data_IF_066527743856
#
_entry.id   IF_066527743856
#
_cell.length_a   1.000
_cell.length_b   1.000
_cell.length_c   1.000
_cell.angle_alpha   90.00
_cell.angle_beta   90.00
_cell.angle_gamma   90.00
#
_symmetry.space_group_name_H-M   'P 1'
#
loop_
_entity.id
_entity.type
_entity.pdbx_description
1 polymer ?
#
# COMPACT_ATOMS: atom_id res chain seq x y z
N UNK A 1 -18.34 0.21 11.27
CA UNK A 1 -17.73 -1.26 11.09
C UNK A 1 -17.56 -2.07 12.63
N UNK A 2 -16.71 -1.97 13.33
CA UNK A 2 -16.69 -2.45 14.59
C UNK A 2 -17.86 -3.13 15.49
N UNK A 3 -18.63 -2.03 15.49
CA UNK A 3 -19.68 -2.21 16.27
C UNK A 3 -20.96 -2.90 15.28
N UNK A 4 -21.10 -2.93 14.07
CA UNK A 4 -21.79 -3.64 13.60
C UNK A 4 -21.14 -5.37 13.62
N UNK A 5 -19.94 -5.67 13.42
CA UNK A 5 -19.51 -6.93 13.15
C UNK A 5 -19.02 -7.63 13.99
N UNK A 6 -18.56 -6.93 15.10
CA UNK A 6 -17.99 -7.43 16.16
C UNK A 6 -16.32 -7.06 16.63
N UNK A 7 -15.58 -7.11 17.66
CA UNK A 7 -14.11 -7.21 17.68
C UNK A 7 -13.87 -8.56 17.11
N UNK A 8 -14.08 -10.01 17.01
CA UNK A 8 -13.42 -11.20 16.66
C UNK A 8 -13.46 -10.57 15.33
N UNK A 9 -14.90 -10.78 14.72
CA UNK A 9 -14.86 -10.19 13.02
C UNK A 9 -13.71 -9.19 12.39
N UNK A 10 -13.68 -7.93 13.39
CA UNK A 10 -12.83 -6.88 12.85
C UNK A 10 -10.90 -7.65 12.45
N UNK A 11 -10.91 -8.34 14.02
CA UNK A 11 -9.64 -8.96 14.07
C UNK A 11 -9.35 -9.93 12.83
N UNK A 12 -10.21 -11.06 12.29
CA UNK A 12 -10.21 -11.64 11.22
C UNK A 12 -9.93 -10.91 9.93
N UNK A 13 -10.49 -9.79 9.69
CA UNK A 13 -10.64 -9.01 8.97
C UNK A 13 -9.35 -8.17 8.64
N UNK A 14 -8.59 -7.64 9.50
CA UNK A 14 -7.33 -7.14 9.56
C UNK A 14 -6.14 -8.18 9.55
N UNK A 15 -6.34 -9.58 10.22
CA UNK A 15 -5.39 -10.68 9.62
C UNK A 15 -5.93 -10.97 8.19
N UNK A 16 -6.60 -10.98 7.41
CA UNK A 16 -6.78 -11.53 6.25
C UNK A 16 -6.35 -10.41 5.26
N UNK A 17 -6.63 -8.78 5.70
CA UNK A 17 -5.88 -8.21 4.62
C UNK A 17 -4.29 -7.90 4.35
N UNK A 18 -3.60 -8.32 6.68
CA UNK A 18 -2.40 -8.31 6.49
C UNK A 18 -1.36 -9.63 5.72
N UNK A 19 -2.15 -10.55 5.88
CA UNK A 19 -2.07 -11.70 4.99
C UNK A 19 -1.14 -11.50 3.77
N UNK A 20 -2.64 -10.62 2.80
CA UNK A 20 -2.95 -10.65 1.68
C UNK A 20 -1.59 -9.59 1.29
N UNK A 21 -1.58 -8.79 1.78
CA UNK A 21 -0.61 -7.46 1.85
C UNK A 21 0.89 -7.55 1.82
N UNK A 22 0.93 -9.05 2.30
CA UNK A 22 2.59 -9.53 2.21
C UNK A 22 3.26 -9.97 0.75
N UNK A 23 1.88 -10.80 0.61
CA UNK A 23 2.20 -10.93 -1.12
C UNK A 23 2.44 -10.01 -2.15
N UNK A 24 0.62 -9.30 -1.87
CA UNK A 24 0.30 -8.57 -3.43
C UNK A 24 0.80 -7.35 -2.99
N UNK A 25 1.83 -6.90 -3.78
CA UNK A 25 2.40 -5.41 -3.29
C UNK A 25 2.77 -5.07 -4.82
N UNK A 26 3.32 -4.10 -5.36
CA UNK A 26 3.96 -3.13 -6.36
C UNK A 26 5.45 -3.62 -6.46
N UNK A 27 5.73 -4.81 -7.06
CA UNK A 27 7.16 -4.98 -7.16
C UNK A 27 8.36 -3.82 -7.65
N UNK A 28 8.04 -2.85 -7.15
CA UNK A 28 8.77 -1.41 -8.00
C UNK A 28 8.46 -1.49 -9.78
N UNK A 29 7.69 -2.51 -10.34
CA UNK A 29 7.72 -1.97 -11.47
C UNK A 29 6.78 -1.12 -12.03
N UNK A 30 5.49 -0.64 -11.36
CA UNK A 30 4.85 0.68 -11.29
C UNK A 30 6.11 1.77 -11.63
N UNK A 31 6.84 1.85 -10.63
CA UNK A 31 8.07 3.37 -10.65
C UNK A 31 8.66 2.74 -12.14
N UNK A 32 9.34 1.99 -12.57
CA UNK A 32 9.60 1.38 -13.63
C UNK A 32 8.93 1.82 -14.96
N UNK A 33 8.03 1.76 -14.79
CA UNK A 33 6.72 2.03 -15.81
C UNK A 33 6.96 3.72 -16.00
N UNK A 34 6.57 4.42 -15.07
CA UNK A 34 6.57 5.41 -14.81
C UNK A 34 8.10 6.16 -15.63
N UNK A 35 8.82 5.51 -15.17
CA UNK A 35 10.42 6.16 -15.37
C UNK A 35 11.20 6.09 -17.03
N UNK A 36 10.44 4.81 -17.46
CA UNK A 36 10.74 4.31 -18.75
C UNK A 36 10.03 4.74 -19.29
N UNK A 37 8.80 4.78 -19.97
CA UNK A 37 7.64 5.07 -20.15
C UNK A 37 7.61 7.00 -20.78
N UNK A 38 8.01 7.37 -19.31
CA UNK A 38 7.93 9.09 -19.44
C UNK A 38 9.14 9.61 -20.21
N UNK A 39 10.62 8.74 -20.29
CA UNK A 39 11.69 9.14 -21.01
C UNK A 39 11.58 9.28 -22.53
N UNK A 40 10.69 7.56 -22.59
CA UNK A 40 10.30 7.10 -24.15
C UNK A 40 9.39 8.54 -24.84
N UNK A 41 8.58 8.49 -23.78
CA UNK A 41 7.48 10.00 -24.41
C UNK A 41 8.38 11.08 -24.65
N UNK A 42 9.50 11.51 -23.94
CA UNK A 42 10.12 12.84 -24.07
C UNK A 42 10.93 12.73 -25.31
N UNK A 43 11.20 11.48 -25.85
CA UNK A 43 12.01 11.27 -26.94
C UNK A 43 11.42 11.28 -27.90
N UNK A 44 9.54 11.17 -27.79
CA UNK A 44 8.61 11.34 -29.02
C UNK A 44 8.74 9.59 -29.51
N UNK A 45 9.35 8.68 -28.95
CA UNK A 45 9.34 7.47 -29.35
C UNK A 45 7.97 6.58 -28.96
N UNK A 46 7.25 6.91 -29.11
CA UNK A 46 5.78 5.80 -28.68
C UNK A 46 5.87 4.04 -28.88
N UNK A 47 6.49 4.20 -29.99
CA UNK A 47 6.68 2.78 -30.20
C UNK A 47 7.47 2.01 -29.08
N UNK A 48 8.33 2.26 -28.66
CA UNK A 48 9.45 1.61 -26.76
C UNK A 48 8.18 2.23 -26.12
N UNK A 49 7.38 3.36 -26.00
CA UNK A 49 6.46 3.24 -24.71
C UNK A 49 5.58 1.92 -25.02
N UNK A 50 5.70 1.89 -25.63
CA UNK A 50 4.24 0.60 -26.19
C UNK A 50 4.81 -1.03 -26.34
N UNK A 51 6.29 -0.63 -26.11
CA UNK A 51 6.88 -1.78 -26.01
C UNK A 51 7.87 -2.58 -24.84
N UNK A 52 7.94 -1.59 -24.09
CA UNK A 52 8.37 -1.36 -22.71
C UNK A 52 7.20 -1.75 -21.72
N UNK A 53 6.01 -1.16 -22.05
CA UNK A 53 4.38 -1.79 -21.43
C UNK A 53 4.14 -3.19 -21.60
N UNK A 54 4.51 -3.65 -22.91
CA UNK A 54 4.86 -5.23 -23.31
C UNK A 54 5.64 -6.22 -22.37
N UNK A 55 6.57 -5.98 -22.50
CA UNK A 55 7.75 -6.12 -21.65
C UNK A 55 7.26 -5.97 -19.99
N UNK A 56 6.60 -5.34 -19.51
CA UNK A 56 5.84 -5.11 -18.06
C UNK A 56 5.07 -5.80 -17.65
N UNK A 57 3.97 -5.90 -18.44
CA UNK A 57 2.78 -6.63 -18.34
C UNK A 57 3.59 -8.15 -18.16
N UNK A 58 3.84 -8.67 -19.23
CA UNK A 58 4.66 -10.24 -18.76
C UNK A 58 4.92 -10.52 -17.55
N UNK A 59 5.86 -9.77 -16.87
CA UNK A 59 6.29 -9.36 -16.05
C UNK A 59 5.34 -9.59 -15.08
N UNK A 60 4.12 -8.61 -14.77
CA UNK A 60 3.21 -8.96 -14.17
C UNK A 60 2.10 -10.05 -14.18
N UNK A 61 2.27 -10.60 -15.14
CA UNK A 61 1.56 -12.11 -15.22
C UNK A 61 2.43 -13.26 -15.07
N UNK A 62 3.53 -13.15 -14.67
CA UNK A 62 4.66 -14.25 -14.49
C UNK A 62 4.28 -13.72 -12.58
N UNK A 63 4.58 -12.96 -12.43
CA UNK A 63 4.43 -12.85 -10.63
C UNK A 63 3.37 -12.92 -10.28
N UNK A 64 2.11 -12.48 -10.81
CA UNK A 64 0.97 -13.05 -10.58
C UNK A 64 0.51 -14.33 -10.38
N UNK A 65 1.03 -15.71 -11.54
CA UNK A 65 0.85 -17.02 -11.45
C UNK A 65 1.63 -17.03 -9.94
N UNK A 66 2.80 -16.78 -10.01
CA UNK A 66 3.72 -17.36 -8.68
C UNK A 66 3.01 -16.75 -7.51
N UNK A 67 2.27 -15.40 -6.96
CA UNK A 67 1.59 -15.37 -6.43
C UNK A 67 0.19 -15.81 -5.84
N UNK A 68 -0.57 -16.26 -6.74
CA UNK A 68 -1.54 -17.52 -7.00
C UNK A 68 -1.61 -18.59 -6.46
N UNK A 69 0.18 -19.13 -7.07
CA UNK A 69 0.28 -20.24 -6.55
C UNK A 69 1.05 -20.17 -5.12
N UNK A 70 1.46 -18.98 -4.32
CA UNK A 70 1.71 -18.66 -2.78
C UNK A 70 0.55 -18.52 -2.24
N UNK A 71 -0.65 -17.85 -3.01
CA UNK A 71 -1.75 -18.01 -1.63
C UNK A 71 -2.57 -19.01 -1.63
N UNK A 72 -2.82 -20.15 -2.84
CA UNK A 72 -3.02 -20.83 -2.86
C UNK A 72 -2.85 -22.19 -1.60
N UNK A 73 -1.22 -22.06 -1.44
CA UNK A 73 -0.18 -22.53 -0.68
C UNK A 73 -0.86 -22.87 1.03
N UNK A 74 -0.95 -21.14 0.87
CA UNK A 74 -1.13 -20.12 2.32
C UNK A 74 -2.20 -20.66 2.99
N UNK A 75 -3.63 -20.73 1.49
CA UNK A 75 -5.01 -21.32 2.10
C UNK A 75 -4.97 -22.70 2.88
N UNK A 76 -4.54 -23.54 2.20
CA UNK A 76 -3.91 -25.25 2.99
C UNK A 76 -3.24 -24.86 4.44
N UNK A 77 -2.53 -24.02 4.60
CA UNK A 77 -1.70 -24.08 6.03
C UNK A 77 -2.68 -22.84 6.63
N UNK A 78 -3.26 -22.56 6.50
CA UNK A 78 -3.78 -21.69 7.39
C UNK A 78 -4.29 -21.91 8.53
N UNK A 79 -5.25 -23.72 8.91
CA UNK A 79 -5.26 -24.32 10.48
C UNK A 79 -4.20 -24.42 11.11
N UNK A 80 -3.03 -24.53 10.51
CA UNK A 80 -1.22 -24.62 11.03
C UNK A 80 -0.92 -23.38 11.33
N UNK A 81 -1.52 -22.86 11.20
CA UNK A 81 -0.61 -21.12 11.28
C UNK A 81 -1.59 -20.48 12.37
N UNK A 82 -2.70 -20.93 12.41
CA UNK A 82 -3.52 -20.10 13.42
C UNK A 82 -4.20 -20.86 14.33
N UNK A 83 -3.50 -21.89 15.10
CA UNK A 83 -4.18 -22.64 15.98
C UNK A 83 -4.88 -21.89 17.25
N UNK A 84 -4.24 -20.69 17.49
CA UNK A 84 -5.24 -19.83 18.80
C UNK A 84 -6.47 -19.55 17.97
N UNK A 85 -7.05 -19.98 17.21
CA UNK A 85 -8.60 -19.02 16.40
C UNK A 85 -9.05 -20.74 16.46
N UNK A 86 -10.79 -20.40 16.86
CA UNK A 86 -11.61 -21.27 16.77
C UNK A 86 -11.56 -21.83 15.41
N UNK A 87 -12.65 -23.21 15.76
CA UNK A 87 -12.88 -23.64 14.08
C UNK A 87 -13.91 -22.19 13.50
N UNK A 88 -15.05 -22.27 14.45
CA UNK A 88 -15.70 -20.86 13.76
C UNK A 88 -14.75 -19.90 12.96
N UNK A 89 -13.68 -19.38 13.46
CA UNK A 89 -13.20 -18.49 13.08
C UNK A 89 -12.22 -18.56 12.16
N UNK A 90 -11.88 -19.68 11.66
CA UNK A 90 -10.91 -20.58 10.95
C UNK A 90 -11.61 -20.90 10.03
N UNK A 91 -12.95 -20.91 9.92
CA UNK A 91 -13.99 -21.08 8.65
C UNK A 91 -14.16 -19.46 8.10
N UNK A 92 -14.32 -18.67 8.55
CA UNK A 92 -14.79 -17.69 8.54
C UNK A 92 -14.00 -16.97 7.88
N UNK A 93 -12.56 -17.15 8.13
CA UNK A 93 -11.77 -16.63 8.02
C UNK A 93 -10.63 -16.77 6.55
N UNK A 94 -11.02 -18.21 6.18
CA UNK A 94 -10.79 -18.96 4.90
C UNK A 94 -11.72 -18.62 3.67
N UNK A 95 -12.86 -18.12 4.16
CA UNK A 95 -13.85 -17.13 3.46
C UNK A 95 -13.50 -16.06 2.90
N UNK A 96 -13.28 -15.09 4.02
CA UNK A 96 -12.78 -13.45 3.84
C UNK A 96 -11.49 -13.39 3.18
N UNK A 97 -10.57 -14.72 3.39
CA UNK A 97 -9.20 -14.82 2.50
C UNK A 97 -9.16 -15.20 0.93
N UNK A 98 -10.58 -16.11 0.84
CA UNK A 98 -10.77 -16.29 -0.82
C UNK A 98 -11.00 -15.58 -1.46
N UNK A 99 -12.03 -14.46 -0.88
CA UNK A 99 -12.68 -13.45 -1.60
C UNK A 99 -11.54 -12.72 -1.80
N UNK A 100 -10.78 -12.40 -1.18
CA UNK A 100 -9.74 -11.10 -1.26
C UNK A 100 -8.45 -11.82 -1.54
N UNK A 101 -8.30 -12.96 -1.70
CA UNK A 101 -7.45 -13.36 -2.70
C UNK A 101 -7.39 -13.02 -3.96
N UNK A 102 -8.16 -14.08 -4.40
CA UNK A 102 -9.32 -13.67 -5.94
C UNK A 102 -9.36 -12.30 -6.41
N UNK A 103 -9.89 -11.19 -5.57
CA UNK A 103 -10.04 -9.98 -6.02
C UNK A 103 -8.41 -9.90 -6.14
N UNK A 104 -7.34 -9.75 -5.24
CA UNK A 104 -5.79 -9.71 -5.77
C UNK A 104 -5.21 -10.17 -6.79
N UNK A 105 -5.36 -11.66 -6.95
CA UNK A 105 -5.01 -11.88 -8.62
C UNK A 105 -5.51 -11.18 -9.58
N UNK A 106 -7.11 -10.90 -9.80
CA UNK A 106 -7.45 -9.76 -10.70
C UNK A 106 -7.13 -8.62 -10.95
N UNK A 107 -7.02 -8.15 -9.69
CA UNK A 107 -6.28 -6.52 -9.78
C UNK A 107 -5.00 -6.68 -9.77
N UNK A 108 -4.19 -7.31 -9.52
CA UNK A 108 -2.86 -7.56 -10.22
C UNK A 108 -1.97 -7.06 -11.14
N UNK A 109 -2.56 -7.81 -12.38
CA UNK A 109 -1.80 -7.34 -13.25
C UNK A 109 -2.46 -5.93 -14.25
N UNK A 110 -3.21 -4.75 -13.01
CA UNK A 110 -3.67 -3.71 -13.42
C UNK A 110 -2.65 -2.53 -12.59
N UNK A 111 -2.00 -3.27 -11.65
CA UNK A 111 -1.43 -2.08 -10.84
C UNK A 111 -0.07 -1.02 -11.74
N UNK A 112 0.34 -1.39 -12.87
CA UNK A 112 0.86 -0.55 -13.73
C UNK A 112 0.08 0.75 -14.48
N UNK A 113 -1.21 0.85 -14.16
CA UNK A 113 -2.19 1.57 -14.66
C UNK A 113 -1.59 2.74 -13.93
N UNK A 114 -1.33 3.07 -12.39
CA UNK A 114 -0.98 4.09 -12.14
C UNK A 114 0.73 4.73 -12.10
N UNK A 115 0.99 3.59 -12.59
CA UNK A 115 2.18 4.22 -13.42
C UNK A 115 2.66 4.81 -15.06
N UNK A 116 1.64 4.01 -15.94
CA UNK A 116 1.39 4.88 -17.04
C UNK A 116 0.44 6.31 -16.95
N UNK A 117 -0.62 6.75 -16.04
CA UNK A 117 -1.17 7.65 -15.59
C UNK A 117 -0.21 8.64 -15.31
N UNK A 118 0.95 8.17 -14.52
CA UNK A 118 2.15 9.20 -14.13
C UNK A 118 2.87 9.41 -15.26
N UNK A 119 3.46 8.62 -16.12
CA UNK A 119 4.61 8.89 -16.83
C UNK A 119 3.25 9.44 -17.76
N UNK A 120 2.48 10.09 -18.42
CA UNK A 120 1.96 10.82 -19.00
C UNK A 120 1.39 12.00 -18.38
N UNK A 121 1.80 12.50 -17.00
CA UNK A 121 1.34 13.65 -16.58
C UNK A 121 -0.29 14.06 -16.52
N UNK A 122 -1.21 12.47 -16.04
CA UNK A 122 -2.35 12.51 -15.99
C UNK A 122 -2.77 12.55 -14.15
N UNK A 123 -2.12 13.65 -13.83
CA UNK A 123 -2.03 13.51 -12.18
C UNK A 123 -3.20 13.77 -11.78
N UNK A 124 -4.34 14.95 -12.46
CA UNK A 124 -5.76 14.60 -12.00
C UNK A 124 -6.70 13.79 -11.83
N UNK A 125 -6.91 13.08 -13.10
CA UNK A 125 -7.40 11.83 -13.34
C UNK A 125 -7.50 10.93 -12.54
N UNK A 126 -5.82 10.36 -12.26
CA UNK A 126 -5.27 9.65 -11.40
C UNK A 126 -5.73 9.99 -9.52
N UNK A 127 -5.49 11.43 -9.49
CA UNK A 127 -5.97 11.64 -8.36
C UNK A 127 -7.73 11.52 -7.98
N UNK A 128 -7.71 12.00 -8.96
CA UNK A 128 -9.98 12.28 -8.92
C UNK A 128 -10.11 10.41 -8.69
N UNK A 129 -9.74 9.42 -9.40
CA UNK A 129 -10.05 7.88 -9.73
C UNK A 129 -9.41 7.78 -7.85
N UNK A 130 -8.27 8.01 -7.55
CA UNK A 130 -7.93 7.51 -6.10
C UNK A 130 -9.28 8.28 -5.20
N UNK A 131 -10.21 9.75 -5.20
CA UNK A 131 -10.97 10.00 -4.45
C UNK A 131 -12.26 9.18 -4.49
N UNK A 132 -12.23 9.13 -5.62
CA UNK A 132 -13.94 8.36 -5.95
C UNK A 132 -13.62 7.09 -5.39
N UNK A 133 -12.77 6.27 -5.97
CA UNK A 133 -12.39 4.88 -5.13
C UNK A 133 -13.07 4.99 -3.51
N UNK A 134 -12.08 5.83 -2.71
CA UNK A 134 -12.41 6.18 -1.46
C UNK A 134 -14.03 6.12 -1.03
N UNK A 135 -14.34 7.42 -1.88
CA UNK A 135 -16.37 7.58 -1.68
C UNK A 135 -17.03 6.46 -2.18
N UNK A 136 -16.46 5.37 -3.27
CA UNK A 136 -17.22 4.13 -3.26
C UNK A 136 -17.04 3.39 -2.26
N UNK A 137 -15.79 3.28 -1.61
CA UNK A 137 -15.91 1.98 -0.49
C UNK A 137 -16.42 2.71 0.85
N UNK A 138 -16.86 4.04 0.81
CA UNK A 138 -17.22 4.53 2.43
C UNK A 138 -18.62 4.38 2.11
N UNK A 139 -19.66 4.98 0.64
CA UNK A 139 -20.38 4.55 0.48
C UNK A 139 -21.16 3.53 1.18
N UNK A 140 -20.60 2.69 -0.27
CA UNK A 140 -20.65 1.02 -0.27
C UNK A 140 -21.01 0.06 0.82
N UNK A 141 -19.85 0.85 1.55
CA UNK A 141 -19.45 -0.10 3.22
C UNK A 141 -20.64 0.34 4.42
N UNK A 142 -20.90 1.48 4.42
CA UNK A 142 -22.02 2.37 5.11
C UNK A 142 -23.21 1.71 4.37
N UNK A 143 -23.87 1.78 3.22
CA UNK A 143 -25.23 1.26 3.12
C UNK A 143 -24.90 -0.47 3.27
N UNK A 144 -23.62 -0.91 3.17
CA UNK A 144 -24.00 -2.53 3.69
C UNK A 144 -24.50 -2.82 5.23
N UNK A 145 -23.47 -1.84 5.86
CA UNK A 145 -23.69 -2.28 7.46
C UNK A 145 -24.99 -1.68 7.52
N UNK A 146 -26.09 -0.41 7.28
CA UNK A 146 -27.39 -0.33 7.23
C UNK A 146 -27.92 -1.31 7.24
N UNK A 147 -27.85 -2.10 6.01
CA UNK A 147 -28.68 -3.25 5.56
C UNK A 147 -28.34 -4.60 6.75
N UNK A 148 -27.58 -4.28 7.15
CA UNK A 148 -27.28 -5.93 8.28
C UNK A 148 -26.37 -6.75 7.87
N UNK A 149 -25.67 -5.86 6.62
CA UNK A 149 -24.01 -6.70 6.20
C UNK A 149 -23.14 -7.22 7.01
N UNK A 150 -23.07 -8.00 6.86
CA UNK A 150 -21.77 -8.35 8.34
C UNK A 150 -20.25 -8.84 7.54
N UNK A 151 -19.15 -9.25 8.05
CA UNK A 151 -17.42 -9.72 7.55
C UNK A 151 -17.78 -10.08 6.23
N UNK A 152 -18.40 -11.02 5.77
CA UNK A 152 -18.20 -11.23 4.19
C UNK A 152 -19.05 -10.54 3.44
N UNK A 153 -19.81 -9.48 3.67
CA UNK A 153 -20.28 -8.51 2.71
C UNK A 153 -19.49 -7.26 2.33
N UNK A 154 -18.64 -7.05 3.70
CA UNK A 154 -17.71 -5.73 3.48
C UNK A 154 -16.59 -6.55 2.94
N UNK A 155 -15.96 -7.52 2.14
CA UNK A 155 -14.81 -7.58 2.11
C UNK A 155 -15.21 -8.23 0.85
N UNK A 156 -16.40 -8.26 0.14
CA UNK A 156 -17.20 -8.71 -1.33
C UNK A 156 -17.04 -6.98 -1.43
N UNK A 157 -17.50 -6.56 -0.64
CA UNK A 157 -17.96 -5.04 -1.29
C UNK A 157 -16.65 -3.98 -1.78
N UNK A 158 -15.97 -4.50 -0.74
CA UNK A 158 -14.47 -3.39 -1.23
C UNK A 158 -13.71 -4.27 -2.41
N UNK A 159 -13.92 -5.56 -2.58
CA UNK A 159 -13.83 -5.96 -3.69
C UNK A 159 -14.32 -5.71 -4.99
N UNK A 160 -15.41 -5.93 -4.92
CA UNK A 160 -16.11 -5.09 -6.23
C UNK A 160 -15.84 -3.74 -6.52
N UNK A 161 -15.52 -2.99 -5.51
CA UNK A 161 -15.16 -1.32 -5.27
C UNK A 161 -14.47 -1.18 -6.07
N UNK A 162 -12.62 -1.59 -5.57
CA UNK A 162 -11.79 -2.13 -6.20
C UNK A 162 -11.38 -2.50 -8.22
N UNK A 163 -12.72 -3.29 -8.34
CA UNK A 163 -12.61 -3.72 -9.63
C UNK A 163 -13.59 -2.80 -10.41
N UNK A 164 -14.22 -1.73 -10.05
CA UNK A 164 -14.56 -0.67 -10.92
C UNK A 164 -14.30 0.60 -11.11
N UNK A 165 -12.98 0.00 -9.89
CA UNK A 165 -12.03 1.29 -9.88
C UNK A 165 -10.79 1.01 -11.08
N UNK A 166 -10.96 -0.24 -11.14
CA UNK A 166 -9.68 -0.75 -12.23
C UNK A 166 -10.23 -0.66 -14.06
N UNK A 167 -11.66 -0.66 -13.94
CA UNK A 167 -12.65 -0.37 -14.82
C UNK A 167 -12.22 0.89 -14.93
N UNK A 168 -12.54 2.35 -14.50
CA UNK A 168 -12.29 3.44 -14.73
C UNK A 168 -10.94 3.75 -14.72
N UNK A 169 -9.57 3.27 -14.07
CA UNK A 169 -8.77 3.81 -14.40
C UNK A 169 -8.73 3.23 -16.11
N UNK A 170 -8.94 2.22 -16.34
CA UNK A 170 -8.35 1.62 -18.00
C UNK A 170 -9.32 2.61 -18.43
N UNK A 171 -10.04 3.15 -18.88
CA UNK A 171 -11.17 3.95 -19.33
C UNK A 171 -10.58 5.06 -18.97
N UNK A 172 -10.01 5.90 -18.20
CA UNK A 172 -8.63 6.65 -18.48
C UNK A 172 -8.20 6.73 -19.06
N UNK A 173 -7.39 5.71 -19.30
CA UNK A 173 -6.12 5.52 -20.13
C UNK A 173 -6.53 5.34 -21.37
N UNK A 174 -7.21 4.95 -21.78
CA UNK A 174 -8.12 4.34 -23.36
C UNK A 174 -8.67 6.17 -23.94
N UNK A 175 -9.06 6.85 -22.61
CA UNK A 175 -9.43 7.99 -23.49
C UNK A 175 -8.20 9.24 -23.26
N UNK A 176 -7.36 9.47 -22.55
CA UNK A 176 -6.70 10.74 -21.94
C UNK A 176 -5.33 10.30 -22.61
N UNK A 177 -4.56 9.19 -23.44
CA UNK A 177 -3.00 8.53 -23.44
C UNK A 177 -3.50 7.72 -24.81
N UNK A 178 -2.07 7.51 -25.38
CA UNK A 178 -2.51 6.81 -26.46
C UNK A 178 -1.39 5.86 -26.34
N UNK A 179 -1.76 5.04 -25.18
CA UNK A 179 -0.39 4.11 -24.78
C UNK A 179 -1.34 2.86 -25.14
N UNK A 180 -0.27 2.07 -26.26
CA UNK A 180 -0.95 0.74 -26.73
C UNK A 180 -0.01 -0.36 -25.41
N UNK A 181 0.51 -1.73 -26.03
CA UNK A 181 0.95 -2.84 -25.56
C UNK A 181 1.08 -3.44 -26.65
N UNK A 182 2.25 -3.66 -26.85
CA UNK A 182 3.40 -4.43 -27.60
C UNK A 182 3.42 -6.09 -27.30
N UNK A 183 2.24 -6.65 -27.40
CA UNK A 183 2.52 -8.22 -26.13
C UNK A 183 4.01 -9.21 -27.08
N UNK A 184 4.25 -8.73 -28.54
CA UNK A 184 5.45 -9.66 -29.75
C UNK A 184 7.14 -9.11 -28.83
N UNK A 185 6.64 -7.96 -28.83
CA UNK A 185 8.33 -7.39 -28.32
C UNK A 185 8.85 -7.94 -27.27
N UNK A 186 10.42 -8.31 -27.04
CA UNK A 186 10.94 -8.60 -26.65
C UNK A 186 12.16 -8.10 -26.83
N UNK A 187 13.41 -7.70 -26.30
CA UNK A 187 14.77 -7.10 -26.15
C UNK A 187 15.04 -6.96 -24.57
N UNK A 188 16.56 -8.27 -24.74
CA UNK A 188 17.33 -8.54 -23.44
C UNK A 188 17.63 -7.64 -22.85
N UNK A 189 18.19 -6.99 -23.02
CA UNK A 189 18.58 -5.08 -22.69
C UNK A 189 17.88 -4.79 -21.73
N UNK A 190 16.49 -4.29 -22.86
CA UNK A 190 15.57 -3.37 -21.85
C UNK A 190 14.57 -4.24 -20.76
N UNK A 191 14.61 -5.68 -21.01
CA UNK A 191 14.37 -6.38 -19.95
C UNK A 191 15.23 -6.32 -18.81
N UNK A 192 16.80 -6.49 -18.70
CA UNK A 192 17.75 -6.50 -18.26
C UNK A 192 17.90 -4.88 -16.82
N UNK A 193 17.57 -4.03 -17.86
CA UNK A 193 17.36 -2.46 -17.75
C UNK A 193 15.78 -2.31 -16.15
N UNK A 194 15.22 -2.81 -16.94
CA UNK A 194 13.58 -3.11 -16.18
C UNK A 194 13.75 -3.60 -14.76
N UNK A 195 14.31 -5.44 -15.38
CA UNK A 195 14.58 -6.05 -14.16
C UNK A 195 15.57 -5.88 -12.82
N UNK A 196 16.22 -4.81 -13.20
CA UNK A 196 17.65 -4.34 -12.49
C UNK A 196 17.45 -3.17 -11.42
N UNK A 197 16.57 -2.15 -12.14
CA UNK A 197 15.85 -0.88 -11.37
C UNK A 197 14.93 -1.76 -10.42
N UNK A 198 13.91 -2.60 -11.23
CA UNK A 198 12.72 -3.01 -10.26
C UNK A 198 13.43 -3.93 -9.12
N UNK A 199 13.96 -4.86 -9.47
CA UNK A 199 14.99 -5.92 -8.61
C UNK A 199 15.12 -5.09 -7.11
N UNK A 200 15.91 -4.01 -6.86
CA UNK A 200 16.17 -3.27 -5.60
C UNK A 200 15.08 -2.72 -4.82
N UNK A 201 14.09 -1.84 -5.97
CA UNK A 201 12.88 -1.56 -5.18
C UNK A 201 11.74 -2.50 -4.48
N UNK A 202 12.12 -4.12 -5.42
CA UNK A 202 11.14 -5.02 -4.94
C UNK A 202 11.87 -5.15 -3.18
N UNK A 203 13.07 -5.99 -3.50
CA UNK A 203 13.66 -5.95 -2.25
C UNK A 203 13.36 -5.49 -1.21
N UNK A 204 13.38 -3.95 -1.19
CA UNK A 204 13.41 -2.94 -0.07
C UNK A 204 11.47 -2.73 0.02
N UNK A 205 10.55 -3.17 -1.02
CA UNK A 205 9.07 -3.53 -0.58
C UNK A 205 9.11 -4.07 0.17
N UNK A 206 9.63 -5.74 -0.24
CA UNK A 206 9.61 -6.85 0.64
C UNK A 206 9.63 -6.42 2.41
N UNK A 207 10.78 -6.00 2.63
CA UNK A 207 11.72 -5.88 3.95
C UNK A 207 10.55 -4.46 4.62
N UNK A 208 10.20 -3.78 3.71
CA UNK A 208 9.19 -2.75 4.23
C UNK A 208 8.07 -3.88 4.59
N UNK A 209 7.37 -4.70 4.41
CA UNK A 209 5.88 -5.58 4.22
C UNK A 209 6.48 -6.35 5.69
N UNK A 210 7.67 -6.86 5.76
CA UNK A 210 8.13 -8.01 6.75
C UNK A 210 8.02 -6.45 8.09
N UNK A 211 8.32 -5.55 7.82
CA UNK A 211 8.33 -4.11 9.09
C UNK A 211 7.08 -4.35 9.72
N UNK A 212 6.44 -3.27 8.27
CA UNK A 212 5.10 -2.88 8.69
C UNK A 212 3.79 -3.56 9.04
N UNK A 213 3.50 -5.11 8.25
CA UNK A 213 2.18 -5.73 8.10
C UNK A 213 2.55 -7.01 8.49
N UNK A 214 3.86 -7.57 9.25
CA UNK A 214 3.98 -9.14 9.99
C UNK A 214 3.12 -9.00 11.08
N UNK A 215 2.94 -8.08 11.77
CA UNK A 215 2.73 -8.40 13.32
C UNK A 215 1.38 -8.73 13.41
N UNK A 216 -0.05 -8.41 12.39
CA UNK A 216 -1.37 -9.02 12.96
C UNK A 216 -0.96 -10.65 12.56
N UNK A 217 0.29 -11.30 11.49
CA UNK A 217 -0.21 -12.89 11.51
C UNK A 217 0.70 -13.17 12.68
N UNK A 218 2.14 -12.99 13.19
CA UNK A 218 1.93 -12.99 14.20
C UNK A 218 1.47 -12.98 15.45
N UNK A 219 0.32 -12.31 15.44
CA UNK A 219 -0.19 -12.02 16.50
C UNK A 219 -1.25 -13.20 16.35
N UNK A 220 -2.06 -13.51 15.17
CA UNK A 220 -3.01 -14.49 14.58
C UNK A 220 -2.48 -15.58 15.23
N UNK A 221 -1.33 -15.88 15.17
CA UNK A 221 -0.68 -17.36 15.44
C UNK A 221 -0.72 -17.45 17.55
N UNK A 222 -0.34 -16.54 17.98
CA UNK A 222 0.36 -16.67 18.96
C UNK A 222 -0.79 -16.35 20.26
N UNK A 223 -1.68 -14.89 19.78
CA UNK A 223 -2.62 -14.38 20.76
C UNK A 223 -4.26 -14.69 20.24
N UNK A 224 -4.53 -15.61 18.87
CA UNK A 224 -5.75 -14.90 18.28
C UNK A 224 -6.70 -13.91 18.00
N UNK A 225 -8.20 -13.31 17.70
CA UNK A 225 -8.43 -12.70 16.83
C UNK A 225 -8.71 -11.38 17.71
N UNK A 226 -8.62 -11.34 18.96
CA UNK A 226 -8.94 -10.57 20.04
C UNK A 226 -7.93 -9.41 19.89
N UNK A 227 -6.68 -10.07 20.05
CA UNK A 227 -5.35 -9.18 19.84
C UNK A 227 -5.22 -8.60 18.40
N UNK A 228 -5.69 -9.23 17.52
CA UNK A 228 -5.31 -8.54 16.31
C UNK A 228 -6.49 -7.67 16.12
N UNK A 229 -7.56 -7.45 16.63
CA UNK A 229 -8.09 -6.27 16.51
C UNK A 229 -7.95 -4.95 17.40
N UNK A 230 -6.97 -5.34 18.49
CA UNK A 230 -6.48 -4.34 18.82
C UNK A 230 -5.32 -3.74 18.67
N UNK A 231 -4.48 -4.40 17.75
CA UNK A 231 -3.49 -3.75 17.16
C UNK A 231 -4.13 -3.05 15.89
N UNK A 232 -5.08 -3.87 15.19
CA UNK A 232 -5.95 -2.83 14.01
C UNK A 232 -6.42 -1.37 14.16
N UNK A 233 -6.78 -1.37 15.20
CA UNK A 233 -7.08 0.19 15.92
C UNK A 233 -5.91 0.91 15.51
N UNK A 234 -4.85 0.45 16.32
CA UNK A 234 -3.91 0.94 16.64
C UNK A 234 -3.02 1.09 14.99
N UNK A 235 -3.34 0.52 14.27
CA UNK A 235 -2.02 0.48 13.20
C UNK A 235 -2.81 1.64 11.96
N UNK A 236 -4.17 1.40 12.23
CA UNK A 236 -5.49 2.47 11.45
C UNK A 236 -5.11 3.70 12.01
N UNK A 237 -4.82 4.04 13.03
CA UNK A 237 -4.35 5.33 13.46
C UNK A 237 -3.16 5.96 13.45
N UNK A 238 -1.89 5.00 13.09
CA UNK A 238 -0.99 5.38 12.92
C UNK A 238 -1.30 5.76 10.95
N UNK A 239 -1.73 5.02 10.32
CA UNK A 239 -2.03 4.94 8.70
C UNK A 239 -2.84 6.51 8.77
N UNK A 240 -3.80 6.99 9.59
CA UNK A 240 -3.91 8.33 9.33
C UNK A 240 -2.46 9.18 9.25
N UNK A 241 -2.47 9.05 10.63
CA UNK A 241 -0.76 9.79 10.70
C UNK A 241 0.34 9.71 9.51
N UNK A 242 0.35 8.80 8.93
CA UNK A 242 1.18 8.76 7.81
C UNK A 242 0.35 9.40 6.31
N UNK A 243 -0.61 9.29 6.52
CA UNK A 243 -1.72 10.08 5.21
C UNK A 243 -1.44 11.43 5.70
N UNK A 244 -1.41 12.25 6.70
CA UNK A 244 -1.16 13.38 6.73
C UNK A 244 0.23 13.90 6.70
N UNK A 245 1.16 13.19 6.85
CA UNK A 245 2.52 13.95 6.77
C UNK A 245 2.62 13.44 5.41
N UNK A 246 2.57 12.44 4.82
CA UNK A 246 3.03 11.76 3.15
C UNK A 246 2.11 13.03 2.50
N UNK A 247 0.89 13.89 2.29
CA UNK A 247 0.26 14.76 1.86
C UNK A 247 1.25 16.14 1.69
N UNK A 248 1.53 16.04 3.02
CA UNK A 248 2.93 17.59 2.64
C UNK A 248 3.93 16.87 1.63
N UNK A 249 4.60 15.70 1.94
CA UNK A 249 5.60 15.21 1.27
C UNK A 249 5.59 15.54 -0.42
N UNK A 250 4.38 14.47 -0.97
CA UNK A 250 3.69 14.98 -1.99
C UNK A 250 4.19 16.67 -2.51
N UNK A 251 3.84 17.27 -1.95
CA UNK A 251 3.89 19.02 -2.47
C UNK A 251 5.20 19.43 -2.42
N UNK A 252 6.21 18.84 -2.36
CA UNK A 252 7.70 19.16 -2.37
C UNK A 252 8.81 18.08 -2.94
N UNK A 253 8.06 17.09 -3.48
CA UNK A 253 9.04 16.25 -4.60
C UNK A 253 9.41 16.73 -5.79
N UNK A 254 8.42 17.65 -6.11
CA UNK A 254 9.05 18.15 -7.53
C UNK A 254 10.25 18.82 -7.25
N UNK A 255 10.14 20.02 -5.92
CA UNK A 255 11.70 21.22 -5.76
C UNK A 255 12.46 19.67 -5.57
N UNK A 256 12.72 18.75 -4.61
CA UNK A 256 13.75 18.25 -4.43
C UNK A 256 14.28 17.07 -5.44
N UNK A 257 13.26 16.61 -6.41
CA UNK A 257 14.18 16.50 -7.76
C UNK A 257 15.18 17.49 -8.50
N UNK A 258 13.99 18.46 -8.20
CA UNK A 258 15.08 19.94 -9.15
C UNK A 258 16.45 20.43 -8.41
N UNK A 259 16.50 20.01 -6.97
CA UNK A 259 17.47 20.49 -6.62
C UNK A 259 18.09 19.15 -6.87
N UNK A 260 18.26 18.02 -6.61
CA UNK A 260 18.66 16.42 -6.84
C UNK A 260 19.38 16.85 -8.59
N UNK A 261 18.53 17.03 -9.26
CA UNK A 261 19.20 16.93 -10.81
C UNK A 261 20.43 18.19 -10.82
N UNK A 262 20.64 19.18 -10.10
CA UNK A 262 21.78 20.15 -10.59
C UNK A 262 22.89 19.49 -9.34
N UNK A 263 23.81 19.14 -10.39
CA UNK A 263 25.00 18.45 -9.48
C UNK A 263 25.69 19.26 -8.31
N UNK A 264 25.60 20.19 -7.77
CA UNK A 264 25.99 21.12 -6.38
C UNK A 264 25.17 21.38 -5.69
N UNK A 265 23.63 20.73 -5.93
CA UNK A 265 21.92 21.25 -5.23
C UNK A 265 22.17 20.51 -3.90
N UNK A 266 22.36 21.47 -2.68
CA UNK A 266 21.90 21.16 -1.39
C UNK A 266 20.92 20.86 -1.03
N UNK A 267 20.26 19.92 -0.55
CA UNK A 267 19.21 19.21 -0.22
C UNK A 267 18.21 19.58 1.05
N UNK A 268 19.57 19.24 2.46
CA UNK A 268 19.87 19.53 3.44
C UNK A 268 18.51 20.87 3.85
N UNK A 269 19.14 22.12 3.37
CA UNK A 269 18.28 23.33 3.67
C UNK A 269 16.82 22.75 3.65
N UNK A 270 16.44 21.85 2.45
CA UNK A 270 15.07 21.87 2.27
C UNK A 270 14.25 20.84 3.28
N UNK A 271 14.95 19.68 3.30
CA UNK A 271 15.29 18.73 3.61
C UNK A 271 15.05 19.36 5.60
N UNK A 272 15.89 20.15 6.33
CA UNK A 272 15.06 20.84 7.87
C UNK A 272 14.22 22.07 7.95
N UNK A 273 14.00 22.66 6.33
CA UNK A 273 12.74 23.22 6.57
C UNK A 273 11.32 22.31 6.79
N UNK A 274 11.32 21.27 5.94
CA UNK A 274 9.83 20.27 5.90
C UNK A 274 10.18 19.47 6.65
N UNK A 275 11.26 18.62 7.19
CA UNK A 275 11.25 18.01 8.56
C UNK A 275 10.78 18.76 10.14
N UNK A 276 10.77 20.30 9.91
CA UNK A 276 10.46 20.88 10.75
C UNK A 276 8.77 20.96 10.84
N UNK A 277 8.05 21.51 9.80
CA UNK A 277 7.15 21.25 9.65
C UNK A 277 6.54 20.14 9.93
N UNK A 278 6.54 18.89 9.75
CA UNK A 278 6.26 17.20 9.77
C UNK A 278 6.87 17.26 11.01
N UNK A 279 7.62 17.73 11.65
CA UNK A 279 7.45 17.23 13.43
C UNK A 279 6.16 17.98 14.07
N UNK A 280 5.94 19.39 13.87
CA UNK A 280 5.48 20.32 14.05
C UNK A 280 3.61 19.66 13.90
N UNK A 281 3.43 18.61 13.11
CA UNK A 281 1.96 18.46 12.61
C UNK A 281 1.88 17.02 13.57
N UNK A 282 3.07 16.14 13.34
CA UNK A 282 3.25 14.77 14.07
C UNK A 282 3.20 14.68 15.38
N UNK A 283 3.62 16.23 16.00
CA UNK A 283 4.02 16.09 17.56
C UNK A 283 2.69 16.55 18.44
N UNK A 284 2.18 17.49 17.22
CA UNK A 284 0.54 17.95 17.47
C UNK A 284 -0.49 16.47 17.33
N UNK A 285 -0.49 15.44 16.29
CA UNK A 285 -1.03 14.70 16.61
C UNK A 285 -0.48 13.27 17.93
N UNK A 286 0.30 13.03 18.06
CA UNK A 286 0.93 12.16 18.76
C UNK A 286 0.67 12.94 20.69
N UNK A 287 0.89 14.69 20.63
CA UNK A 287 0.40 14.38 21.77
C UNK A 287 -1.40 14.80 22.04
N UNK A 288 -1.88 14.87 20.94
CA UNK A 288 -3.32 14.34 20.94
C UNK A 288 -3.90 13.27 21.41
N UNK A 289 -3.34 12.40 21.15
CA UNK A 289 -3.37 10.83 21.21
C UNK A 289 -2.79 10.71 22.64
N UNK A 290 -1.55 11.15 23.28
CA UNK A 290 -1.34 10.96 24.41
C UNK A 290 -2.28 11.64 25.52
N UNK A 291 -2.75 12.83 25.13
CA UNK A 291 -3.89 13.23 26.19
C UNK A 291 -5.59 13.19 25.93
N UNK A 292 -5.71 12.39 24.39
CA UNK A 292 -7.14 12.18 24.43
C UNK A 292 -7.53 10.88 23.99
N UNK A 293 -6.66 10.22 23.65
CA UNK A 293 -6.33 8.95 22.46
C UNK A 293 -7.36 8.02 23.51
N UNK A 294 -7.02 7.38 24.63
CA UNK A 294 -7.73 6.92 25.41
C UNK A 294 -9.19 7.15 25.60
N UNK A 295 -9.51 8.22 25.94
CA UNK A 295 -11.14 8.73 25.46
C UNK A 295 -11.75 8.62 24.18
N UNK A 296 -10.89 8.82 22.94
CA UNK A 296 -11.00 8.85 21.91
C UNK A 296 -11.13 7.66 21.18
N UNK A 297 -10.44 6.35 21.58
CA UNK A 297 -10.70 5.21 21.31
C UNK A 297 -12.00 4.37 21.90
N UNK A 298 -12.19 4.96 23.15
CA UNK A 298 -13.64 4.54 23.94
C UNK A 298 -14.93 4.64 22.83
N UNK A 299 -15.05 6.60 22.48
CA UNK A 299 -15.70 6.96 22.27
C UNK A 299 -15.99 6.45 20.80
N UNK A 300 -14.89 6.23 20.05
CA UNK A 300 -14.90 5.24 18.29
C UNK A 300 -15.02 3.85 18.23
N UNK A 301 -14.69 3.29 19.10
CA UNK A 301 -14.70 1.87 19.05
C UNK A 301 -15.15 0.65 20.37
N UNK A 302 -15.29 1.71 21.09
CA UNK A 302 -16.11 1.08 22.29
C UNK A 302 -14.83 0.74 23.32
N UNK A 303 -15.48 0.11 24.79
CA UNK A 303 -15.02 0.20 25.84
C UNK A 303 -13.89 -1.00 26.05
N UNK A 304 -14.52 -1.83 25.18
CA UNK A 304 -13.75 -2.82 25.40
C UNK A 304 -12.39 -2.95 24.75
N UNK A 305 -11.79 -1.97 23.95
CA UNK A 305 -10.51 -1.83 23.04
C UNK A 305 -9.46 -0.91 24.06
N UNK A 306 -9.93 -0.38 25.20
CA UNK A 306 -8.94 0.57 26.01
C UNK A 306 -7.36 -0.24 25.69
N UNK A 307 -7.01 -1.39 25.85
CA UNK A 307 -5.66 -1.83 25.41
C UNK A 307 -5.57 -1.41 24.16
N UNK A 308 -5.93 -1.19 23.01
CA UNK A 308 -5.67 -0.29 22.10
C UNK A 308 -5.36 1.03 21.93
N UNK A 309 -5.31 1.84 23.11
CA UNK A 309 -4.51 2.99 23.52
C UNK A 309 -3.13 2.80 23.46
N UNK A 310 -2.59 1.78 24.54
CA UNK A 310 -0.99 1.79 24.94
C UNK A 310 -0.24 1.21 23.48
N UNK A 311 -0.89 0.44 22.83
CA UNK A 311 -0.57 0.02 21.32
C UNK A 311 -0.51 1.19 20.65
N UNK A 312 -1.14 1.80 20.20
CA UNK A 312 -1.44 3.18 19.52
C UNK A 312 -0.18 3.59 20.09
N UNK A 313 0.17 4.16 20.96
CA UNK A 313 0.97 4.81 21.45
C UNK A 313 2.78 4.39 21.06
N UNK A 314 2.72 3.03 21.12
CA UNK A 314 3.89 2.39 20.95
C UNK A 314 4.37 2.26 19.45
N UNK A 315 3.26 2.89 18.98
CA UNK A 315 3.45 2.32 17.15
C UNK A 315 3.49 4.01 16.65
N UNK A 316 2.63 4.54 17.37
CA UNK A 316 2.61 6.44 16.49
C UNK A 316 3.97 7.34 17.13
N UNK A 317 4.20 6.62 18.53
CA UNK A 317 5.20 7.54 18.97
C UNK A 317 6.60 7.52 18.04
N UNK A 318 7.02 6.39 17.80
CA UNK A 318 8.55 6.69 16.32
C UNK A 318 8.02 6.95 15.05
N UNK A 319 6.73 7.86 14.45
CA UNK A 319 6.63 8.44 13.72
C UNK A 319 7.20 10.04 13.81
N UNK A 320 7.10 10.21 15.01
CA UNK A 320 7.86 11.42 15.79
C UNK A 320 9.39 11.91 14.74
N UNK A 321 9.99 10.48 14.81
CA UNK A 321 11.28 10.27 14.18
C UNK A 321 11.81 10.35 12.86
N UNK A 322 10.48 9.08 12.11
CA UNK A 322 10.33 8.46 10.99
C UNK A 322 9.99 9.23 9.96
N UNK A 323 8.78 10.12 10.11
CA UNK A 323 8.51 10.86 8.87
C UNK A 323 9.37 12.13 8.92
N UNK A 324 9.42 12.52 9.47
CA UNK A 324 10.26 14.01 9.36
C UNK A 324 11.69 13.55 8.05
N UNK A 325 11.62 12.49 8.32
CA UNK A 325 13.35 11.64 7.67
C UNK A 325 12.90 11.66 6.27
N UNK A 326 11.33 11.03 5.76
CA UNK A 326 10.77 10.98 4.44
C UNK A 326 11.49 11.11 2.83
N UNK A 327 11.27 13.03 3.27
CA UNK A 327 12.39 13.59 2.21
C UNK A 327 13.84 13.15 1.92
N UNK A 328 14.50 13.04 2.97
CA UNK A 328 15.51 12.11 2.75
C UNK A 328 15.54 10.65 1.62
N UNK A 329 14.87 9.63 2.22
CA UNK A 329 14.33 8.62 1.51
C UNK A 329 13.81 9.58 -0.14
N UNK A 330 13.25 10.09 -0.19
CA UNK A 330 12.94 10.85 -1.56
C UNK A 330 14.34 11.47 -2.49
N UNK A 331 15.19 12.01 -1.82
CA UNK A 331 16.69 12.53 -2.28
C UNK A 331 17.32 11.40 -2.68
N UNK A 332 17.46 10.47 -1.71
CA UNK A 332 17.87 8.80 -1.97
C UNK A 332 17.77 8.27 -3.26
N UNK A 333 16.29 8.04 -3.72
CA UNK A 333 15.36 7.86 -4.69
C UNK A 333 16.00 8.71 -6.39
N UNK A 334 16.04 10.11 -6.27
CA UNK A 334 16.07 10.78 -7.19
C UNK A 334 17.62 10.52 -7.60
N UNK A 335 18.54 10.53 -6.53
CA UNK A 335 19.75 10.06 -6.78
C UNK A 335 20.31 8.82 -6.77
N UNK A 336 19.39 7.77 -7.42
CA UNK A 336 19.68 6.33 -7.69
C UNK A 336 20.16 5.63 -6.50
N UNK A 337 20.36 5.91 -5.80
CA UNK A 337 21.13 5.69 -4.23
C UNK A 337 20.35 4.30 -3.62
N UNK A 338 18.97 3.52 -4.36
CA UNK A 338 18.12 2.79 -3.39
C UNK A 338 18.76 1.27 -3.07
N UNK A 339 19.95 0.77 -3.97
CA UNK A 339 20.52 0.03 -3.20
C UNK A 339 20.93 0.11 -1.95
N UNK A 340 21.83 1.14 -1.65
CA UNK A 340 21.84 1.50 -0.02
C UNK A 340 21.19 1.66 1.36
N UNK A 341 20.09 2.02 0.47
CA UNK A 341 18.21 2.15 1.00
C UNK A 341 17.84 0.69 1.22
N UNK A 342 17.59 0.13 0.40
CA UNK A 342 17.35 -1.50 0.84
C UNK A 342 17.89 -2.61 1.15
N UNK A 343 19.68 -2.25 1.58
CA UNK A 343 20.20 -3.01 2.67
C UNK A 343 19.68 -2.80 3.90
N UNK A 344 19.51 -0.99 4.36
CA UNK A 344 19.15 -0.68 5.60
C UNK A 344 18.11 -1.22 5.76
N UNK A 345 16.94 -1.24 5.12
CA UNK A 345 15.74 -2.11 5.20
C UNK A 345 15.33 -3.69 5.39
N UNK A 346 16.27 -4.41 4.36
CA UNK A 346 16.61 -5.61 4.69
C UNK A 346 17.04 -6.07 6.27
N UNK A 347 18.10 -5.60 6.75
CA UNK A 347 18.90 -5.22 8.03
C UNK A 347 17.76 -5.29 9.00
N UNK A 348 16.90 -4.58 8.96
CA UNK A 348 16.00 -3.92 10.17
C UNK A 348 14.53 -4.47 10.00
N UNK A 349 14.50 -5.79 9.00
CA UNK A 349 13.42 -6.62 8.87
C UNK A 349 13.95 -7.84 9.21
#
# INVERSE_FOLDING_TARGET
MIHSIGRENFGLYTLAMSVISLFVFDFGLSSAVTRFIAKYLAEGRQDKADNCMGLVYRLYILIDIVMMLVLVGVYFFIPQLYKELTSEEIESFKIIYVIAAVYSVISFPFIPINGVLTAHEKFIQLKLCDVAHKLIIVLTMSVCLLLGGGLYSLVSVNAIAGLIMIVLKVSCIKKFTYQGISWRYFEKREFEEIVGFSGWVTIMSIAQRFIFNIAPSILGALSGSTSIAILGIATTLEGYTYTFANAINGMFLPKVSRIVSNDNGDVLPLMVKIGRIQIYITALIVFGVICLGDHFIQLWVGTGFKDSYFCTLFVIVPCLLQLPQEIGNQAIFAKNKVKKLAIVYVLMA
#
